data_IF_529408284899
#
_entry.id   IF_529408284899
#
_cell.length_a   1.000
_cell.length_b   1.000
_cell.length_c   1.000
_cell.angle_alpha   90.00
_cell.angle_beta   90.00
_cell.angle_gamma   90.00
#
_symmetry.space_group_name_H-M   'P 1'
#
loop_
_entity.id
_entity.type
_entity.pdbx_description
1 polymer ?
#
# COMPACT_ATOMS: atom_id res chain seq x y z
N UNK A 1 34.10 -13.28 -26.58
CA UNK A 1 33.54 -13.46 -25.16
C UNK A 1 32.19 -12.64 -24.89
N UNK A 2 30.89 -13.56 -25.57
CA UNK A 2 29.56 -12.87 -25.47
C UNK A 2 29.41 -12.91 -24.52
N UNK A 3 28.55 -11.74 -23.73
CA UNK A 3 28.48 -11.08 -22.73
C UNK A 3 26.53 -11.14 -22.61
N UNK A 4 26.16 -12.35 -23.12
CA UNK A 4 24.82 -12.72 -23.24
C UNK A 4 24.35 -13.57 -22.00
N UNK A 5 23.08 -13.44 -21.10
CA UNK A 5 22.67 -14.59 -20.46
C UNK A 5 22.04 -15.70 -21.27
N UNK A 6 22.77 -16.50 -20.81
CA UNK A 6 21.85 -18.12 -20.77
C UNK A 6 20.67 -18.26 -20.67
N UNK A 7 20.37 -18.97 -21.29
CA UNK A 7 18.08 -18.97 -21.64
C UNK A 7 18.14 -19.32 -20.10
N UNK A 8 18.93 -20.05 -19.26
CA UNK A 8 18.12 -20.54 -18.20
C UNK A 8 18.61 -19.44 -16.85
N UNK A 9 19.49 -18.67 -17.21
CA UNK A 9 20.10 -17.30 -16.39
C UNK A 9 18.97 -16.21 -16.97
N UNK A 10 18.37 -16.23 -18.16
CA UNK A 10 16.98 -15.28 -18.40
C UNK A 10 16.10 -15.84 -17.82
N UNK A 11 15.24 -16.97 -17.61
CA UNK A 11 14.87 -17.79 -16.95
C UNK A 11 14.62 -17.51 -15.36
N UNK A 12 15.69 -17.47 -14.55
CA UNK A 12 16.31 -16.58 -13.36
C UNK A 12 15.65 -15.61 -13.46
N UNK A 13 15.90 -14.52 -13.94
CA UNK A 13 15.62 -13.13 -14.24
C UNK A 13 14.27 -12.71 -13.93
N UNK A 14 13.69 -13.65 -15.04
CA UNK A 14 12.18 -13.25 -15.09
C UNK A 14 11.64 -13.93 -13.94
N UNK A 15 11.83 -14.48 -12.91
CA UNK A 15 11.24 -15.34 -11.42
C UNK A 15 11.72 -14.10 -10.88
N UNK A 16 12.94 -13.61 -10.82
CA UNK A 16 13.23 -12.37 -9.83
C UNK A 16 12.08 -11.10 -10.20
N UNK A 17 11.61 -10.78 -11.65
CA UNK A 17 11.16 -9.38 -11.93
C UNK A 17 9.61 -9.84 -11.25
N UNK A 18 9.40 -11.37 -11.40
CA UNK A 18 7.50 -11.97 -10.46
C UNK A 18 8.23 -11.77 -9.61
N UNK A 19 8.52 -11.88 -8.55
CA UNK A 19 9.08 -11.60 -7.46
C UNK A 19 9.18 -9.84 -6.53
N UNK A 20 9.80 -9.31 -7.87
CA UNK A 20 9.86 -7.38 -7.56
C UNK A 20 8.46 -7.08 -7.71
N UNK A 21 7.98 -7.87 -8.70
CA UNK A 21 6.54 -7.23 -9.07
C UNK A 21 5.64 -6.95 -7.93
N UNK A 22 5.96 -7.63 -6.51
CA UNK A 22 5.09 -7.42 -5.13
C UNK A 22 5.13 -6.58 -4.23
N UNK A 23 6.90 -6.13 -4.50
CA UNK A 23 7.16 -4.98 -3.88
C UNK A 23 7.28 -3.90 -4.28
N UNK A 24 6.83 -3.58 -5.60
CA UNK A 24 6.39 -2.72 -6.40
C UNK A 24 5.02 -2.30 -6.29
N UNK A 25 4.14 -3.36 -6.23
CA UNK A 25 2.64 -2.95 -6.06
C UNK A 25 2.80 -2.81 -4.49
N UNK A 26 3.36 -3.08 -3.49
CA UNK A 26 2.98 -2.29 -2.26
C UNK A 26 4.13 -1.07 -2.29
N UNK A 27 5.05 -0.51 -2.68
CA UNK A 27 5.75 0.15 -2.82
C UNK A 27 4.62 1.53 -3.40
N UNK A 28 4.00 1.11 -4.72
CA UNK A 28 2.52 2.11 -5.37
C UNK A 28 1.57 2.33 -3.90
N UNK A 29 1.29 0.96 -3.13
CA UNK A 29 0.50 1.48 -2.09
C UNK A 29 0.77 2.45 -1.36
N UNK A 30 2.19 2.73 -0.80
CA UNK A 30 2.84 3.87 0.07
C UNK A 30 2.70 4.91 -0.75
N UNK A 31 2.96 5.22 -1.88
CA UNK A 31 3.57 6.39 -2.72
C UNK A 31 2.49 7.33 -3.49
N UNK A 32 1.64 6.67 -3.79
CA UNK A 32 0.27 7.26 -4.24
C UNK A 32 0.55 8.75 -3.74
N UNK A 33 -0.21 9.67 -4.96
CA UNK A 33 -0.49 10.86 -4.89
C UNK A 33 -2.21 11.20 -4.81
N UNK A 34 -2.45 10.21 -5.08
CA UNK A 34 -3.92 10.49 -5.76
C UNK A 34 -4.95 10.42 -4.52
N UNK A 35 -4.71 10.54 -3.08
CA UNK A 35 -5.06 10.35 -1.86
C UNK A 35 -4.16 10.28 -0.65
N UNK A 36 -4.93 10.15 0.83
CA UNK A 36 -4.12 9.78 1.60
C UNK A 36 -3.99 8.22 1.74
N UNK A 37 -2.52 8.10 1.85
CA UNK A 37 -1.77 6.48 2.10
C UNK A 37 -1.65 5.25 2.72
N UNK A 38 -2.05 6.76 4.05
CA UNK A 38 -1.67 5.89 4.87
C UNK A 38 -2.60 4.66 5.39
N UNK A 39 -3.93 4.89 5.51
CA UNK A 39 -4.40 3.73 5.58
C UNK A 39 -4.21 2.04 4.45
N UNK A 40 -3.55 2.60 3.85
CA UNK A 40 -2.65 1.11 2.84
C UNK A 40 -1.86 0.46 3.36
N UNK A 41 -1.21 1.09 4.50
CA UNK A 41 0.15 0.62 4.66
C UNK A 41 0.38 -0.45 5.17
N UNK A 42 -0.49 -0.40 6.41
CA UNK A 42 -0.59 -2.42 6.95
C UNK A 42 -1.07 -3.27 5.93
N UNK A 43 -1.91 -2.99 5.31
CA UNK A 43 -2.77 -4.39 4.46
C UNK A 43 -1.59 -4.37 2.91
N UNK A 44 -0.77 -3.16 2.69
CA UNK A 44 0.19 -3.58 1.79
C UNK A 44 1.42 -4.16 2.34
N UNK A 45 1.58 -4.25 3.48
CA UNK A 45 2.50 -4.81 4.11
C UNK A 45 2.16 -6.60 4.46
N UNK A 46 1.18 -6.81 4.98
CA UNK A 46 0.83 -8.67 4.65
C UNK A 46 0.20 -8.83 4.03
N UNK A 47 0.30 -8.04 2.83
CA UNK A 47 -0.15 -8.70 1.18
C UNK A 47 1.36 -9.19 0.94
N UNK A 48 1.91 -8.41 0.81
CA UNK A 48 3.57 -8.38 0.36
C UNK A 48 4.17 -9.87 1.02
N UNK A 49 4.08 -9.87 2.80
CA UNK A 49 4.68 -10.51 3.26
C UNK A 49 4.31 -12.05 2.87
N UNK A 50 2.32 -12.18 2.73
CA UNK A 50 1.61 -12.97 2.17
C UNK A 50 2.14 -13.79 0.95
N UNK A 51 2.56 -12.78 0.10
CA UNK A 51 2.83 -13.32 -1.01
C UNK A 51 3.92 -13.57 -1.15
N UNK A 52 5.33 -12.92 -0.52
CA UNK A 52 6.40 -13.47 -0.34
C UNK A 52 6.70 -14.97 0.38
N UNK A 53 6.21 -15.11 1.36
CA UNK A 53 6.04 -16.51 2.22
C UNK A 53 5.04 -17.48 1.62
N UNK A 54 4.10 -17.16 0.85
CA UNK A 54 3.68 -18.63 0.02
C UNK A 54 4.99 -18.33 -1.27
N UNK A 55 5.77 -18.06 -1.92
CA UNK A 55 6.48 -18.30 -3.01
C UNK A 55 8.22 -18.66 -2.46
N UNK A 56 8.55 -18.39 -1.34
CA UNK A 56 9.51 -19.12 -0.46
C UNK A 56 9.30 -20.73 -0.33
N UNK A 57 8.37 -21.09 -0.46
CA UNK A 57 7.94 -22.73 0.55
C UNK A 57 7.71 -23.46 -1.80
N UNK A 58 7.46 -22.60 -2.76
CA UNK A 58 7.76 -22.81 -3.69
C UNK A 58 9.23 -23.53 -4.49
N UNK A 59 9.11 -24.56 -4.90
CA UNK A 59 10.38 -25.20 -5.62
C UNK A 59 10.91 -23.70 -6.48
N UNK A 60 10.02 -23.38 -7.66
CA UNK A 60 10.09 -22.67 -8.55
C UNK A 60 10.90 -21.14 -8.07
N UNK A 61 11.25 -21.34 -6.94
CA UNK A 61 11.51 -20.19 -6.30
C UNK A 61 13.36 -20.19 -5.35
N UNK A 62 13.23 -21.41 -5.29
CA UNK A 62 14.65 -22.53 -4.33
C UNK A 62 15.39 -21.69 -4.16
N UNK A 63 16.33 -20.71 -5.70
CA UNK A 63 17.02 -19.95 -6.05
C UNK A 63 17.37 -18.86 -5.45
N UNK A 64 15.79 -18.35 -4.54
CA UNK A 64 15.81 -17.06 -3.81
C UNK A 64 15.56 -16.81 -2.49
N UNK A 65 15.19 -18.12 -2.04
CA UNK A 65 14.99 -18.70 -0.81
C UNK A 65 15.87 -17.30 0.41
N UNK A 66 17.12 -17.40 0.06
CA UNK A 66 17.92 -16.09 1.20
C UNK A 66 17.57 -15.38 1.00
N UNK A 67 17.20 -14.50 -0.21
CA UNK A 67 17.00 -12.71 -0.27
C UNK A 67 15.23 -12.95 -0.02
N UNK A 68 14.63 -13.97 -0.05
CA UNK A 68 12.78 -13.88 0.24
C UNK A 68 13.55 -13.84 1.96
N UNK A 69 13.99 -14.24 2.65
CA UNK A 69 14.34 -14.81 4.01
C UNK A 69 14.71 -13.00 5.00
N UNK A 70 15.55 -12.34 3.71
CA UNK A 70 16.13 -11.41 4.41
C UNK A 70 14.74 -10.20 4.18
N UNK A 71 14.16 -10.40 2.91
CA UNK A 71 13.03 -9.81 2.77
C UNK A 71 11.92 -9.62 3.50
N UNK A 72 11.38 -10.96 4.01
CA UNK A 72 10.51 -11.30 5.12
C UNK A 72 10.79 -10.74 6.75
N UNK A 73 12.11 -10.36 6.73
CA UNK A 73 12.41 -10.14 8.10
C UNK A 73 12.03 -8.61 8.31
N UNK A 74 12.79 -7.86 6.51
CA UNK A 74 12.47 -6.48 6.84
C UNK A 74 11.06 -6.20 6.54
N UNK A 75 9.96 -6.85 5.97
CA UNK A 75 8.94 -6.40 5.72
C UNK A 75 8.08 -6.65 7.45
N UNK A 76 8.52 -8.02 7.82
CA UNK A 76 8.26 -7.72 9.84
C UNK A 76 8.67 -6.38 10.45
N UNK A 77 10.01 -6.07 10.53
CA UNK A 77 10.16 -5.27 10.96
C UNK A 77 9.14 -3.48 10.73
N UNK A 78 9.01 -3.55 9.59
CA UNK A 78 8.38 -2.45 8.93
C UNK A 78 6.91 -2.56 9.37
N UNK A 79 6.25 -3.78 9.47
CA UNK A 79 5.01 -4.24 9.59
C UNK A 79 5.04 -3.66 11.43
N UNK A 80 6.09 -3.92 12.52
CA UNK A 80 5.74 -3.66 13.71
C UNK A 80 6.09 -2.42 14.18
N UNK A 81 6.92 -1.42 13.32
CA UNK A 81 6.83 0.04 13.45
C UNK A 81 5.89 0.26 12.87
N UNK A 82 5.24 0.60 11.73
CA UNK A 82 3.53 0.83 11.54
C UNK A 82 3.08 0.85 11.95
N UNK A 83 2.49 -0.41 12.46
CA UNK A 83 1.83 -0.87 13.88
C UNK A 83 1.87 0.00 14.95
N UNK A 84 3.11 0.18 15.34
CA UNK A 84 3.12 0.87 17.01
C UNK A 84 2.48 2.75 16.72
N UNK A 85 2.39 2.82 15.81
CA UNK A 85 1.28 4.21 15.79
C UNK A 85 0.61 3.76 15.40
N UNK A 86 -0.73 4.32 16.24
CA UNK A 86 -2.23 4.51 16.19
C UNK A 86 -2.76 5.12 15.00
N UNK A 87 -2.12 6.15 14.33
CA UNK A 87 -2.17 7.08 13.35
C UNK A 87 -2.57 5.83 12.12
N UNK A 88 -1.75 5.16 11.53
CA UNK A 88 -1.80 3.80 10.39
C UNK A 88 -3.85 3.23 11.10
N UNK A 89 -3.69 2.80 12.17
CA UNK A 89 -5.07 2.15 12.29
C UNK A 89 -6.05 2.85 12.62
N UNK A 90 -5.96 4.47 12.93
CA UNK A 90 -7.36 5.27 12.89
C UNK A 90 -7.62 6.08 10.96
N UNK A 91 -6.14 5.78 9.87
CA UNK A 91 -6.63 6.14 9.20
C UNK A 91 -7.39 5.06 8.53
N UNK A 92 -7.06 4.24 8.72
CA UNK A 92 -7.54 2.89 7.80
C UNK A 92 -9.52 2.95 8.61
N UNK A 93 -9.13 3.24 10.02
CA UNK A 93 -10.99 3.02 10.63
C UNK A 93 -11.46 4.16 9.78
N UNK A 94 -10.91 5.59 9.29
CA UNK A 94 -11.36 6.85 8.75
C UNK A 94 -11.43 6.67 7.56
N UNK A 95 -11.06 5.92 6.67
CA UNK A 95 -10.90 5.89 5.11
C UNK A 95 -12.18 6.43 5.09
N UNK A 96 -11.63 7.59 4.17
CA UNK A 96 -13.10 8.33 3.49
C UNK A 96 -13.32 7.49 2.15
N UNK A 97 -12.44 7.00 1.63
CA UNK A 97 -13.16 6.27 0.15
C UNK A 97 -13.80 5.00 0.50
N UNK A 98 -14.01 4.19 1.23
CA UNK A 98 -14.77 2.78 1.54
C UNK A 98 -16.46 3.37 2.12
N UNK A 99 -16.14 5.21 2.48
CA UNK A 99 -17.48 5.28 3.29
C UNK A 99 -18.27 6.21 2.02
N UNK A 100 -17.13 6.96 1.16
CA UNK A 100 -17.71 6.90 0.10
C UNK A 100 -18.87 6.11 -1.14
N UNK A 101 -17.47 5.07 -1.12
CA UNK A 101 -18.20 4.14 -1.99
C UNK A 101 -19.43 3.27 -1.85
N UNK A 102 -19.62 3.13 0.29
CA UNK A 102 -21.21 2.90 0.42
C UNK A 102 -22.14 3.66 -0.08
N UNK A 103 -22.31 4.97 0.38
CA UNK A 103 -23.19 5.86 0.06
C UNK A 103 -23.13 5.89 -1.87
N UNK A 104 -22.36 6.23 -2.45
CA UNK A 104 -22.61 5.84 -4.07
C UNK A 104 -23.24 4.65 -4.20
N UNK A 105 -23.35 3.35 -3.97
CA UNK A 105 -23.62 2.09 -4.15
C UNK A 105 -24.96 2.23 -3.33
N UNK A 106 -25.18 2.42 -2.02
CA UNK A 106 -26.57 2.19 -1.56
C UNK A 106 -27.24 3.64 -1.54
N UNK A 107 -26.92 4.86 -1.88
CA UNK A 107 -27.50 5.94 -1.70
C UNK A 107 -27.39 6.83 -3.17
N UNK A 108 -27.03 6.78 -3.75
CA UNK A 108 -26.85 7.27 -5.37
C UNK A 108 -25.94 8.52 -5.22
N UNK A 109 -26.03 9.02 -6.37
CA UNK A 109 -24.79 10.12 -6.95
C UNK A 109 -25.16 11.30 -6.10
N UNK A 110 -26.41 11.46 -6.24
CA UNK A 110 -26.71 12.66 -5.43
C UNK A 110 -26.56 13.39 -4.10
N UNK A 111 -26.40 11.91 -3.07
CA UNK A 111 -26.02 11.45 -2.33
C UNK A 111 -24.56 12.03 -1.72
N UNK A 112 -23.95 11.23 -3.19
CA UNK A 112 -22.40 11.38 -2.54
C UNK A 112 -21.82 13.13 -3.36
N UNK A 113 -22.51 13.44 -4.02
CA UNK A 113 -22.46 15.16 -4.31
C UNK A 113 -22.35 15.52 -2.99
N UNK A 114 -23.53 15.38 -2.37
CA UNK A 114 -24.21 16.47 -1.60
C UNK A 114 -23.34 16.06 -0.08
N UNK A 115 -22.55 14.65 0.05
CA UNK A 115 -21.62 14.25 1.38
C UNK A 115 -20.46 15.32 0.69
N UNK A 116 -19.73 14.96 -0.37
CA UNK A 116 -18.55 16.23 -0.62
C UNK A 116 -18.21 17.21 -0.45
N UNK A 117 -19.70 18.16 -0.85
CA UNK A 117 -19.61 19.43 -0.95
C UNK A 117 -19.48 19.94 0.91
N UNK A 118 -20.40 18.92 1.60
CA UNK A 118 -20.18 18.83 2.85
C UNK A 118 -18.61 18.96 3.35
N UNK A 119 -17.75 18.05 3.07
CA UNK A 119 -16.58 17.81 3.53
C UNK A 119 -15.21 19.00 2.95
N UNK A 120 -15.87 19.20 2.06
CA UNK A 120 -15.55 20.94 1.06
C UNK A 120 -15.75 21.58 2.02
N UNK A 121 -16.98 21.99 2.56
CA UNK A 121 -16.90 23.28 3.31
C UNK A 121 -16.59 23.25 4.61
N UNK A 122 -16.20 22.06 5.34
CA UNK A 122 -15.98 22.06 6.66
C UNK A 122 -14.53 22.07 6.64
N UNK A 123 -13.77 21.51 5.80
CA UNK A 123 -11.94 21.72 5.39
C UNK A 123 -11.45 23.58 5.10
N UNK A 124 -12.77 24.02 4.12
CA UNK A 124 -12.51 25.42 4.28
C UNK A 124 -12.64 26.07 5.27
N UNK A 125 -13.61 25.95 6.86
CA UNK A 125 -14.06 26.47 7.43
C UNK A 125 -13.12 26.28 8.59
N UNK A 126 -12.51 25.55 8.43
CA UNK A 126 -10.93 24.62 9.46
C UNK A 126 -9.95 25.73 9.24
N UNK A 127 -9.44 25.33 7.70
CA UNK A 127 -8.42 26.18 6.89
C UNK A 127 -8.56 28.15 7.44
N UNK A 128 -9.55 28.31 7.23
CA UNK A 128 -9.84 29.74 7.59
C UNK A 128 -9.33 29.87 8.65
N UNK A 129 -9.80 29.36 10.06
CA UNK A 129 -9.51 29.21 11.03
C UNK A 129 -8.41 28.59 11.69
N UNK A 130 -7.75 28.24 11.31
CA UNK A 130 -6.41 27.54 11.41
C UNK A 130 -5.33 28.99 10.95
N UNK A 131 -5.60 29.60 9.96
CA UNK A 131 -5.30 31.07 9.22
C UNK A 131 -5.28 32.25 9.95
N UNK A 132 -6.03 32.49 11.09
CA UNK A 132 -6.85 33.26 12.24
C UNK A 132 -5.76 32.84 13.22
N UNK A 133 -5.32 31.88 13.92
CA UNK A 133 -4.35 31.97 14.80
C UNK A 133 -2.73 32.72 15.07
N UNK A 134 -2.83 33.64 15.67
CA UNK A 134 -1.24 34.11 15.73
C UNK A 134 -0.64 33.17 16.30
N UNK A 135 0.38 33.16 14.98
CA UNK A 135 1.96 32.09 14.90
C UNK A 135 2.62 32.15 16.22
#
# INVERSE_FOLDING_TARGET
MELELSEAEWERVQRLLSLLSYAEKAQHAFSTKQGPTLHTALPALEVLHKAWSTRKNSVKYADFTSGLDAGLAKVGDYYERTAASNAHIVAMLLDPAQKLNHIHTYWGEDQLTRVMQYAEDIVRRHQVFFNLLPT
#
